data_IF_910480807296
#
_entry.id   IF_910480807296
#
_cell.length_a   1.000
_cell.length_b   1.000
_cell.length_c   1.000
_cell.angle_alpha   90.00
_cell.angle_beta   90.00
_cell.angle_gamma   90.00
#
_symmetry.space_group_name_H-M   'P 1'
#
loop_
_entity.id
_entity.type
_entity.pdbx_description
1 polymer ?
#
# COMPACT_ATOMS: atom_id res chain seq x y z
N UNK A 1 3.62 -12.04 -14.06
CA UNK A 1 2.61 -12.57 -13.64
C UNK A 1 3.37 -12.19 -11.46
N UNK A 2 2.23 -12.21 -10.85
CA UNK A 2 2.31 -11.67 -9.55
C UNK A 2 2.21 -13.10 -8.46
N UNK A 3 2.65 -13.30 -7.24
CA UNK A 3 2.67 -14.05 -6.52
C UNK A 3 2.65 -13.51 -4.86
N UNK A 4 2.00 -14.21 -3.78
CA UNK A 4 2.09 -13.74 -2.54
C UNK A 4 3.77 -13.93 -2.37
N UNK A 5 4.37 -13.27 -1.49
CA UNK A 5 5.33 -13.52 -0.52
C UNK A 5 4.83 -12.92 0.87
N UNK A 6 6.27 -13.59 1.50
CA UNK A 6 6.07 -13.29 3.29
C UNK A 6 6.66 -11.91 3.12
N UNK A 7 6.23 -10.95 4.05
CA UNK A 7 6.71 -9.54 4.74
C UNK A 7 6.45 -9.42 5.93
N UNK A 8 7.89 -9.14 6.74
CA UNK A 8 8.37 -9.39 8.56
C UNK A 8 8.58 -7.33 8.38
N UNK A 9 7.22 -7.38 9.51
CA UNK A 9 6.97 -6.01 10.14
C UNK A 9 7.47 -5.65 11.76
N UNK A 10 7.78 -4.89 12.17
CA UNK A 10 7.51 -4.40 13.61
C UNK A 10 6.35 -5.13 14.34
N UNK A 11 5.42 -5.44 13.57
CA UNK A 11 4.37 -5.81 14.63
C UNK A 11 3.78 -7.26 14.08
N UNK A 12 4.63 -8.07 13.32
CA UNK A 12 4.40 -9.41 13.15
C UNK A 12 4.34 -9.77 10.96
N UNK A 13 4.47 -10.34 11.20
CA UNK A 13 4.65 -11.15 9.99
C UNK A 13 3.73 -11.14 9.29
N UNK A 14 3.35 -10.06 7.80
CA UNK A 14 2.15 -10.44 6.68
C UNK A 14 2.83 -11.04 5.57
N UNK A 15 1.34 -10.77 4.80
CA UNK A 15 1.29 -11.26 3.04
C UNK A 15 1.62 -10.20 2.43
N UNK A 16 2.21 -9.83 1.27
CA UNK A 16 2.43 -8.91 0.19
C UNK A 16 1.99 -9.64 -1.01
N UNK A 17 1.27 -9.10 -2.12
CA UNK A 17 1.22 -9.23 -3.42
C UNK A 17 2.88 -8.66 -4.32
N UNK A 18 3.59 -9.65 -4.63
CA UNK A 18 4.65 -8.87 -5.83
C UNK A 18 4.41 -9.26 -6.72
N UNK A 19 4.24 -8.05 -7.74
CA UNK A 19 4.68 -8.22 -8.98
C UNK A 19 5.60 -8.04 -9.73
N UNK A 20 6.32 -8.54 -10.75
CA UNK A 20 7.66 -8.10 -11.15
C UNK A 20 7.96 -7.78 -12.70
N UNK A 21 8.37 -6.64 -13.19
CA UNK A 21 8.42 -6.18 -14.95
C UNK A 21 9.39 -7.54 -15.19
N UNK A 22 9.12 -7.83 -16.80
CA UNK A 22 10.13 -8.58 -17.18
C UNK A 22 11.53 -7.94 -17.86
N UNK A 23 11.47 -7.01 -17.72
CA UNK A 23 12.45 -6.14 -18.03
C UNK A 23 13.67 -5.60 -16.69
N UNK A 24 15.03 -5.16 -16.51
CA UNK A 24 15.25 -4.60 -15.98
C UNK A 24 14.46 -3.64 -15.15
N UNK A 25 14.25 -3.14 -13.84
CA UNK A 25 13.44 -2.65 -13.11
C UNK A 25 14.04 -1.18 -13.21
N UNK A 26 12.85 -0.42 -13.60
CA UNK A 26 13.02 1.79 -13.60
C UNK A 26 13.05 1.89 -12.11
N UNK A 27 12.42 1.02 -10.74
CA UNK A 27 12.55 1.40 -9.58
C UNK A 27 11.25 0.59 -9.42
N UNK A 28 10.71 0.93 -7.67
CA UNK A 28 9.84 0.27 -7.25
C UNK A 28 8.80 1.15 -6.79
N UNK A 29 7.28 0.37 -6.09
CA UNK A 29 6.27 0.93 -5.88
C UNK A 29 5.52 0.01 -4.77
N UNK A 30 5.28 0.37 -3.47
CA UNK A 30 4.26 0.21 -2.80
C UNK A 30 3.03 1.03 -3.01
N UNK A 31 2.04 -0.44 -3.25
CA UNK A 31 0.95 -0.15 -3.54
C UNK A 31 -0.09 -0.44 -2.50
N UNK A 32 -0.83 0.44 -1.96
CA UNK A 32 -1.77 0.86 -1.13
C UNK A 32 -3.13 0.70 -1.52
N UNK A 33 -3.77 -0.33 -0.80
CA UNK A 33 -5.46 -1.19 -0.84
C UNK A 33 -5.91 0.15 -0.66
N UNK A 34 -7.47 0.16 -1.09
CA UNK A 34 -8.68 0.56 -0.42
C UNK A 34 -9.32 -0.04 0.87
N UNK A 35 -10.06 -0.03 1.85
CA UNK A 35 -11.08 -0.83 2.62
C UNK A 35 -10.95 -2.16 1.91
N UNK A 36 -10.78 -2.64 1.09
CA UNK A 36 -11.47 -4.35 0.99
C UNK A 36 -10.18 -5.20 0.89
N UNK A 37 -9.79 -4.81 1.33
CA UNK A 37 -8.01 -5.86 1.20
C UNK A 37 -6.99 -5.98 -0.18
N UNK A 38 -6.20 -6.79 -0.45
CA UNK A 38 -5.29 -7.02 -1.30
C UNK A 38 -6.11 -7.44 -2.33
N UNK A 39 -7.24 -7.61 -2.81
CA UNK A 39 -8.54 -8.42 -3.61
C UNK A 39 -7.62 -8.22 -5.58
N UNK A 40 -8.56 -8.80 -6.28
CA UNK A 40 -8.70 -8.81 -7.70
C UNK A 40 -7.97 -7.31 -8.16
N UNK A 41 -8.61 -6.40 -7.93
CA UNK A 41 -8.26 -5.19 -8.90
C UNK A 41 -6.98 -4.42 -8.05
N UNK A 42 -6.21 -4.57 -6.85
CA UNK A 42 -5.37 -4.03 -6.53
C UNK A 42 -4.31 -5.00 -6.68
N UNK A 43 -4.08 -6.27 -6.75
CA UNK A 43 -3.43 -7.30 -8.03
C UNK A 43 -3.41 -6.86 -9.25
N UNK A 44 -4.29 -6.54 -9.79
CA UNK A 44 -4.59 -5.87 -10.79
C UNK A 44 -3.35 -4.69 -11.51
N UNK A 45 -3.59 -3.70 -10.44
CA UNK A 45 -2.90 -2.61 -10.25
C UNK A 45 -1.42 -2.85 -10.54
N UNK A 46 -0.77 -3.74 -9.42
CA UNK A 46 0.38 -4.09 -9.45
C UNK A 46 0.72 -4.73 -10.66
N UNK A 47 0.20 -5.23 -11.06
CA UNK A 47 0.43 -6.17 -12.69
C UNK A 47 0.69 -4.94 -13.35
N UNK A 48 -0.04 -4.32 -13.29
CA UNK A 48 0.17 -2.90 -14.31
C UNK A 48 1.49 -2.04 -14.41
N UNK A 49 1.58 -2.13 -12.81
CA UNK A 49 3.21 -1.30 -12.81
C UNK A 49 4.09 -2.26 -13.28
N UNK A 50 4.09 -2.90 -12.45
CA UNK A 50 4.97 -4.00 -13.56
C UNK A 50 4.93 -4.36 -14.76
N UNK A 51 3.97 -4.12 -15.80
CA UNK A 51 4.30 -3.70 -16.96
C UNK A 51 4.72 -2.73 -17.37
N UNK A 52 4.97 -1.62 -16.59
CA UNK A 52 5.59 -0.26 -16.86
C UNK A 52 6.82 -0.26 -16.59
N UNK A 53 7.53 -1.79 -16.27
CA UNK A 53 9.01 -1.53 -15.59
C UNK A 53 9.26 -1.60 -14.34
N UNK A 54 8.30 -1.54 -13.07
CA UNK A 54 8.10 -1.25 -11.81
C UNK A 54 8.55 -2.59 -11.53
N UNK A 55 8.90 -2.85 -10.29
CA UNK A 55 8.51 -3.88 -8.68
C UNK A 55 7.42 -3.16 -7.80
N UNK A 56 6.53 -3.73 -8.29
CA UNK A 56 5.00 -3.56 -7.54
C UNK A 56 4.84 -4.29 -6.28
N UNK A 57 4.67 -3.80 -5.17
CA UNK A 57 4.28 -4.97 -3.96
C UNK A 57 3.22 -3.88 -3.05
N UNK A 58 2.19 -4.98 -2.56
CA UNK A 58 1.03 -4.74 -2.30
C UNK A 58 1.04 -5.28 -0.43
N UNK A 59 0.89 -5.07 0.62
CA UNK A 59 1.48 -5.44 1.97
C UNK A 59 -0.38 -5.80 2.13
N UNK A 60 -0.22 -6.84 2.36
CA UNK A 60 -1.57 -7.40 3.42
C UNK A 60 -1.80 -6.94 4.53
N UNK A 61 -2.13 -5.59 4.76
CA UNK A 61 -2.18 -4.67 6.17
C UNK A 61 -3.07 -5.81 6.92
N UNK A 62 -4.65 -6.30 6.58
CA UNK A 62 -5.22 -6.99 7.33
C UNK A 62 -4.78 -8.12 7.58
N UNK A 63 -3.81 -9.01 7.16
CA UNK A 63 -3.04 -10.05 7.76
C UNK A 63 -2.74 -10.31 9.06
N UNK A 64 -2.50 -8.76 10.13
CA UNK A 64 -2.45 -8.96 11.19
C UNK A 64 -3.73 -8.91 12.14
N UNK A 65 -4.66 -9.19 11.57
CA UNK A 65 -5.97 -9.83 12.28
C UNK A 65 -6.42 -10.80 11.63
N UNK A 66 -6.67 -11.08 9.98
CA UNK A 66 -7.55 -11.95 9.66
C UNK A 66 -6.70 -12.26 8.03
N UNK A 67 -6.59 -13.53 7.91
CA UNK A 67 -5.96 -14.02 6.62
C UNK A 67 -6.83 -13.79 5.17
N UNK A 68 -6.28 -13.20 4.11
CA UNK A 68 -7.34 -13.99 3.14
C UNK A 68 -8.72 -12.70 2.56
N UNK A 69 -8.89 -11.70 3.65
CA UNK A 69 -9.41 -10.66 3.41
C UNK A 69 -9.77 -10.14 2.36
N UNK A 70 -10.62 -9.99 1.62
CA UNK A 70 -10.81 -10.19 0.25
C UNK A 70 -12.24 -9.29 0.35
N UNK A 71 -12.78 -7.74 0.70
CA UNK A 71 -14.10 -7.75 0.80
C UNK A 71 -14.74 -7.21 -0.56
N UNK A 72 -16.04 -7.50 -0.43
CA UNK A 72 -16.86 -6.99 -2.01
C UNK A 72 -17.47 -5.91 -1.52
N UNK A 73 -17.70 -4.97 -2.79
CA UNK A 73 -17.95 -3.55 -3.06
C UNK A 73 -19.65 -3.54 -2.88
N UNK A 74 -19.72 -3.74 -1.14
CA UNK A 74 -21.28 -4.10 -0.64
C UNK A 74 -21.33 -3.13 0.50
N UNK A 75 -22.35 -2.40 0.84
CA UNK A 75 -22.66 -1.82 2.26
C UNK A 75 -22.04 -2.69 4.01
N UNK A 76 -21.95 -4.10 3.11
CA UNK A 76 -21.45 -5.15 4.18
C UNK A 76 -19.66 -4.79 4.20
N UNK A 77 -19.11 -5.27 2.69
CA UNK A 77 -18.13 -4.88 2.65
C UNK A 77 -17.85 -3.76 3.14
N UNK A 78 -18.04 -2.62 2.80
CA UNK A 78 -17.85 -1.54 3.38
C UNK A 78 -17.64 -1.51 4.53
N UNK A 79 -18.68 -1.45 5.70
CA UNK A 79 -18.79 -1.36 7.02
C UNK A 79 -17.91 -2.58 7.76
N UNK A 80 -17.29 -3.77 7.22
CA UNK A 80 -16.22 -4.36 7.89
C UNK A 80 -14.73 -3.75 7.60
N UNK A 81 -14.90 -3.42 5.85
CA UNK A 81 -13.52 -2.84 5.99
C UNK A 81 -12.64 -1.18 6.75
N UNK A 82 -14.22 -0.64 6.87
CA UNK A 82 -14.09 0.27 7.81
C UNK A 82 -13.72 -0.22 8.95
N UNK A 83 -14.25 -1.16 9.79
CA UNK A 83 -13.80 -1.23 10.77
C UNK A 83 -12.36 -2.15 11.11
N UNK A 84 -11.86 -2.81 10.05
CA UNK A 84 -10.66 -3.50 10.20
C UNK A 84 -9.08 -2.20 9.79
N UNK A 85 -9.72 -1.19 8.72
CA UNK A 85 -9.13 0.25 8.72
C UNK A 85 -8.96 1.12 10.00
N UNK A 86 -9.49 1.05 10.69
CA UNK A 86 -9.99 2.02 12.11
C UNK A 86 -9.15 0.88 13.18
N UNK A 87 -9.09 -0.09 13.02
CA UNK A 87 -8.40 -0.90 14.05
C UNK A 87 -7.17 -0.91 13.45
N UNK A 88 -6.45 -1.07 12.45
CA UNK A 88 -5.14 -1.22 12.44
C UNK A 88 -4.45 0.36 12.54
N UNK A 89 -5.06 1.71 12.09
CA UNK A 89 -4.97 2.75 12.26
C UNK A 89 -3.52 3.23 11.48
N UNK A 90 -3.19 4.57 11.40
CA UNK A 90 -1.93 4.72 10.11
C UNK A 90 -0.81 4.26 10.57
N UNK A 91 -0.43 4.80 11.60
CA UNK A 91 0.81 4.32 12.60
C UNK A 91 1.35 2.85 11.57
N UNK A 92 0.43 2.00 12.02
CA UNK A 92 0.84 0.65 12.04
C UNK A 92 0.52 0.10 10.47
N UNK A 93 -0.20 0.99 9.63
CA UNK A 93 0.22 0.89 8.44
C UNK A 93 0.92 1.83 7.82
N UNK A 94 1.81 2.74 8.45
CA UNK A 94 3.17 3.13 7.67
C UNK A 94 4.08 2.45 8.23
N UNK A 95 4.01 1.74 9.47
CA UNK A 95 5.06 1.09 9.44
C UNK A 95 5.04 -0.32 8.36
N UNK A 96 4.08 -0.67 8.04
CA UNK A 96 3.79 -1.83 7.01
C UNK A 96 4.78 -1.15 5.51
N UNK A 97 3.82 0.15 5.13
CA UNK A 97 4.73 0.46 4.12
C UNK A 97 6.27 0.79 4.27
N UNK A 98 6.70 0.88 5.58
CA UNK A 98 8.19 1.04 5.48
C UNK A 98 9.01 -0.01 4.91
N UNK A 99 8.41 -1.08 6.25
CA UNK A 99 8.75 -2.11 6.04
C UNK A 99 8.92 -2.68 4.52
N UNK A 100 7.72 -2.76 4.06
CA UNK A 100 7.96 -2.90 2.12
C UNK A 100 8.79 -2.69 0.97
N UNK A 101 8.69 -1.11 1.76
CA UNK A 101 9.87 -0.31 0.74
C UNK A 101 11.01 -0.65 1.31
N UNK A 102 11.54 -0.21 2.58
CA UNK A 102 12.81 -1.87 2.80
C UNK A 102 13.30 -3.10 1.89
N UNK A 103 12.15 -3.84 1.78
CA UNK A 103 12.39 -4.83 1.00
C UNK A 103 12.31 -4.80 -0.67
N UNK A 104 12.15 -3.52 -0.95
CA UNK A 104 12.29 -3.15 -2.51
C UNK A 104 13.45 -2.48 -2.49
N UNK A 105 13.83 -1.85 -1.61
CA UNK A 105 14.89 -0.92 -1.79
C UNK A 105 16.07 -1.90 -2.65
N UNK A 106 16.44 -2.58 -3.20
CA UNK A 106 17.59 -3.33 -3.90
C UNK A 106 17.19 -2.90 -5.01
N UNK A 107 15.90 -2.82 -5.57
CA UNK A 107 15.37 -2.27 -6.71
C UNK A 107 15.39 -0.86 -7.78
N UNK A 108 15.97 -0.03 -6.80
CA UNK A 108 16.55 1.35 -6.88
C UNK A 108 15.10 2.15 -6.22
N UNK A 109 14.55 3.23 -6.41
CA UNK A 109 14.00 4.39 -5.50
C UNK A 109 12.92 3.98 -5.65
N UNK A 110 12.32 4.02 -4.13
CA UNK A 110 10.79 3.36 -4.43
C UNK A 110 9.77 4.40 -3.98
N UNK A 111 8.30 4.48 -4.25
CA UNK A 111 7.51 5.77 -4.04
C UNK A 111 6.14 4.36 -3.95
N UNK A 112 5.03 5.17 -3.19
CA UNK A 112 4.19 4.85 -3.07
C UNK A 112 3.07 5.61 -3.79
N UNK A 113 2.01 4.50 -3.88
CA UNK A 113 0.46 4.98 -4.73
C UNK A 113 -0.27 4.38 -4.17
N UNK A 114 -1.29 5.12 -3.38
CA UNK A 114 -2.47 4.21 -2.92
C UNK A 114 -3.90 5.21 -3.30
N UNK A 115 -5.08 4.13 -3.29
CA UNK A 115 -6.36 4.39 -3.39
C UNK A 115 -7.53 4.40 -2.29
N UNK A 116 -8.56 5.35 -1.95
CA UNK A 116 -8.98 5.68 -1.08
C UNK A 116 -8.61 6.02 0.24
N UNK A 117 -8.72 5.15 1.24
CA UNK A 117 -7.91 5.31 2.58
C UNK A 117 -6.56 4.77 2.09
N UNK A 118 -5.92 4.01 1.29
CA UNK A 118 -4.83 4.11 1.18
C UNK A 118 -4.18 5.20 0.02
N UNK A 119 -5.00 5.77 -0.17
CA UNK A 119 -4.56 7.78 -0.72
C UNK A 119 -4.09 8.16 0.48
N UNK A 120 -4.68 8.01 1.79
CA UNK A 120 -4.66 8.82 3.12
C UNK A 120 -3.22 8.32 3.25
N UNK A 121 -2.51 6.88 3.57
CA UNK A 121 -1.52 6.36 3.63
C UNK A 121 -0.50 6.77 2.82
N UNK A 122 -0.68 6.41 1.58
CA UNK A 122 0.55 7.66 0.41
C UNK A 122 0.68 8.86 1.06
N UNK A 123 -0.40 9.50 1.13
CA UNK A 123 0.11 11.07 1.68
C UNK A 123 1.07 11.34 3.23
N UNK A 124 0.37 10.16 4.18
CA UNK A 124 1.65 10.03 5.40
C UNK A 124 2.73 9.64 4.87
N UNK A 125 2.88 8.71 3.91
CA UNK A 125 4.44 7.94 3.88
C UNK A 125 5.38 9.40 3.11
N UNK A 126 4.53 10.01 2.56
CA UNK A 126 5.02 11.40 2.05
C UNK A 126 5.77 12.13 3.30
N UNK A 127 4.44 12.23 4.02
CA UNK A 127 4.83 13.27 5.03
C UNK A 127 6.18 12.96 5.96
N UNK A 128 5.84 11.79 6.11
CA UNK A 128 6.24 11.03 7.86
C UNK A 128 7.33 10.14 7.48
N UNK A 129 7.62 9.69 6.18
CA UNK A 129 8.95 8.31 5.73
C UNK A 129 9.66 9.32 4.28
N UNK A 130 9.24 10.63 4.33
CA UNK A 130 9.99 11.37 3.10
C UNK A 130 10.27 10.40 1.41
N UNK A 131 8.67 9.50 1.15
CA UNK A 131 8.77 9.07 0.40
C UNK A 131 7.94 9.64 -1.23
N UNK A 132 8.40 9.00 -2.35
CA UNK A 132 7.32 10.33 -3.48
C UNK A 132 6.38 9.48 -3.43
N UNK A 133 5.05 10.11 -3.61
CA UNK A 133 3.66 9.60 -3.37
C UNK A 133 2.71 10.41 -4.35
N UNK A 134 1.54 9.42 -4.70
CA UNK A 134 0.83 9.55 -5.32
C UNK A 134 -0.75 9.03 -4.25
N UNK A 135 -1.36 9.95 -4.51
CA UNK A 135 -2.46 9.91 -3.57
C UNK A 135 -3.68 10.25 -4.72
N UNK A 136 -4.60 8.74 -4.91
CA UNK A 136 -6.16 9.02 -5.36
C UNK A 136 -6.74 8.99 -4.50
N UNK A 137 -7.75 10.10 -4.44
CA UNK A 137 -8.99 10.22 -3.79
C UNK A 137 -8.63 9.76 -1.79
N UNK A 138 -7.91 10.06 -1.35
CA UNK A 138 -7.71 10.31 0.11
C UNK A 138 -8.81 10.28 1.13
N UNK A 139 -9.54 10.12 0.93
CA UNK A 139 -11.09 11.16 1.95
C UNK A 139 -10.93 11.61 3.10
N UNK A 140 -9.49 10.62 3.83
CA UNK A 140 -9.26 10.76 5.16
C UNK A 140 -7.87 11.89 5.28
N UNK A 141 -7.77 12.53 4.47
CA UNK A 141 -6.17 13.17 4.07
C UNK A 141 -6.49 14.73 4.94
N UNK A 142 -7.72 14.69 4.87
CA UNK A 142 -8.51 16.34 5.60
C UNK A 142 -7.78 16.70 6.76
N UNK A 143 -7.54 15.82 8.19
CA UNK A 143 -7.19 16.09 9.09
C UNK A 143 -5.53 16.63 9.62
N UNK A 144 -4.77 15.84 8.11
CA UNK A 144 -3.17 15.85 8.03
C UNK A 144 -3.28 16.86 7.17
N UNK A 145 -3.46 17.85 6.81
CA UNK A 145 -3.24 18.67 5.36
C UNK A 145 -2.09 19.72 6.11
N UNK A 146 -1.80 19.88 7.23
CA UNK A 146 -0.95 20.69 7.81
C UNK A 146 0.61 20.20 8.02
N UNK A 147 0.51 19.00 7.80
CA UNK A 147 1.95 18.05 7.67
C UNK A 147 2.64 18.88 6.27
N UNK A 148 4.02 19.10 6.75
CA UNK A 148 4.82 19.31 5.52
C UNK A 148 5.43 18.30 4.56
N UNK A 149 5.31 18.34 2.99
CA UNK A 149 5.88 17.49 2.12
C UNK A 149 6.95 17.18 1.83
N UNK A 150 7.25 16.29 2.02
CA UNK A 150 8.66 15.89 2.11
C UNK A 150 9.12 14.82 1.07
N UNK A 151 8.82 15.20 0.55
CA UNK A 151 8.65 14.56 -1.10
C UNK A 151 8.28 14.48 -2.50
N UNK A 152 8.25 14.77 -4.04
CA UNK A 152 7.73 14.64 -4.61
C UNK A 152 6.39 13.97 -4.31
N UNK A 153 4.74 14.80 -4.95
CA UNK A 153 3.46 14.96 -3.85
C UNK A 153 2.65 14.61 -5.50
N UNK A 154 1.86 13.88 -6.00
CA UNK A 154 0.55 13.96 -6.52
C UNK A 154 -0.80 13.65 -5.92
#
# INVERSE_FOLDING_TARGET
>A
MGEWTSLETPTGRIRAWRADPHTPPRGALVVVQEIFGVNAHIRELCKTFADHGYVAMAPSFFDHFEHDVQLRYDPDGVARGLELVERLGFERALEDVHATATALAEHGKVGVVGYCWGGTVAFLANTRLSMPAVSYYGARTVPFLAERIEAPMM
#
